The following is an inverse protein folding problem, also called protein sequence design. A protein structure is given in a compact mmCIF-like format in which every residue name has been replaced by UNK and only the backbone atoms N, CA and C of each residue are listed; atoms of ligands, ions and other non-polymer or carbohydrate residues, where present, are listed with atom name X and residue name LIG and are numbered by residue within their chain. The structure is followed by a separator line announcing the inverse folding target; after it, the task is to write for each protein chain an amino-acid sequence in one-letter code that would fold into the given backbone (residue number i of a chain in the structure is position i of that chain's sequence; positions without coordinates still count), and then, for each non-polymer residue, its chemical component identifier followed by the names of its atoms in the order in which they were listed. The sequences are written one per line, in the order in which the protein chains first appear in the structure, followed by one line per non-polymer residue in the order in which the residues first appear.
data_IF_113926218558
#
_entry.id   IF_113926218558
#
_cell.length_a   1.000
_cell.length_b   1.000
_cell.length_c   1.000
_cell.angle_alpha   90.00
_cell.angle_beta   90.00
_cell.angle_gamma   90.00
#
_symmetry.space_group_name_H-M   'P 1'
#
loop_
_entity.id
_entity.type
_entity.pdbx_description
1 polymer ?
#
# COMPACT_ATOMS: atom_id res chain seq x y z
N UNK A 1 -10.64 -4.17 -11.41
CA UNK A 1 -10.75 -3.31 -9.98
C UNK A 1 -10.03 -2.21 -10.32
N UNK A 2 -10.25 -0.61 -9.30
CA UNK A 2 -9.73 0.69 -9.48
C UNK A 2 -9.60 0.85 -7.99
N UNK A 3 -8.43 0.18 -7.73
CA UNK A 3 -8.40 -0.03 -5.57
C UNK A 3 -6.43 0.42 -5.68
N UNK A 4 -6.56 1.58 -5.14
CA UNK A 4 -5.34 1.91 -4.17
C UNK A 4 -4.41 0.70 -3.56
N UNK A 5 -3.82 0.19 -3.90
CA UNK A 5 -2.66 -0.40 -3.57
C UNK A 5 -1.65 -0.17 -2.53
N UNK A 6 -1.81 -0.06 -1.13
CA UNK A 6 0.52 0.04 -0.34
C UNK A 6 0.44 -1.80 0.14
N UNK A 7 1.49 -1.00 -0.18
CA UNK A 7 2.33 -2.51 -0.21
C UNK A 7 2.81 -2.57 1.16
N UNK A 8 3.61 -3.84 2.22
CA UNK A 8 4.17 -4.12 3.49
C UNK A 8 5.30 -3.69 2.96
N UNK A 9 6.17 -3.59 3.57
CA UNK A 9 7.96 -3.79 2.96
C UNK A 9 8.77 -4.89 2.04
N UNK A 10 7.87 -6.25 2.89
CA UNK A 10 8.45 -7.35 2.00
C UNK A 10 7.95 -7.65 0.91
N UNK A 11 6.25 -6.90 0.80
CA UNK A 11 5.97 -7.08 -0.51
C UNK A 11 5.66 -5.67 -1.53
N UNK A 12 6.99 -4.98 -1.11
CA UNK A 12 7.40 -3.50 -1.83
C UNK A 12 7.39 -3.88 -3.54
N UNK A 13 7.66 -4.55 -3.76
CA UNK A 13 8.49 -5.27 -5.54
C UNK A 13 7.01 -5.93 -6.06
N UNK A 14 5.79 -6.46 -5.28
CA UNK A 14 4.66 -7.05 -5.71
C UNK A 14 3.71 -6.36 -6.76
N UNK A 15 3.72 -5.02 -6.52
CA UNK A 15 3.08 -4.47 -7.18
C UNK A 15 4.00 -2.86 -7.93
N UNK A 16 3.73 -2.52 -8.87
CA UNK A 16 4.61 -0.99 -9.54
C UNK A 16 4.63 -0.15 -8.83
N UNK A 17 6.00 0.54 -8.00
CA UNK A 17 5.86 1.80 -7.50
C UNK A 17 5.15 3.23 -8.13
N UNK A 18 5.74 3.10 -9.80
CA UNK A 18 5.15 4.26 -10.17
C UNK A 18 3.44 4.06 -10.95
N UNK A 19 2.77 3.11 -10.55
CA UNK A 19 1.68 3.06 -11.01
C UNK A 19 0.84 4.12 -10.30
N UNK A 20 -0.25 4.09 -11.09
CA UNK A 20 -1.35 5.64 -10.67
C UNK A 20 -2.08 5.03 -9.14
N UNK A 21 -1.84 3.82 -8.89
CA UNK A 21 -2.77 3.69 -8.12
C UNK A 21 -1.91 3.20 -6.40
N UNK A 22 -0.48 3.12 -6.84
CA UNK A 22 0.46 2.97 -6.05
C UNK A 22 0.43 4.06 -4.21
N UNK A 23 0.03 3.52 -3.51
CA UNK A 23 -0.17 4.69 -2.28
C UNK A 23 1.57 4.17 -1.73
N UNK A 24 2.25 3.36 -2.24
CA UNK A 24 3.86 3.05 -1.37
C UNK A 24 3.45 2.10 -0.47
N UNK A 25 4.54 1.98 0.24
CA UNK A 25 5.24 1.13 1.38
C UNK A 25 4.10 1.73 2.78
N UNK A 26 3.35 1.18 3.48
CA UNK A 26 3.01 1.51 4.65
C UNK A 26 3.43 0.70 6.38
N UNK A 27 3.37 1.18 6.86
CA UNK A 27 3.95 0.42 8.22
C UNK A 27 4.70 1.79 9.37
N UNK A 28 5.58 1.34 9.73
CA UNK A 28 6.70 2.39 10.61
C UNK A 28 7.59 2.73 9.82
N UNK A 29 8.16 2.23 8.62
CA UNK A 29 9.69 2.78 7.64
C UNK A 29 9.02 3.29 6.68
N UNK A 30 7.63 3.96 6.51
CA UNK A 30 7.07 4.26 5.85
C UNK A 30 6.64 5.58 4.92
N UNK A 31 6.24 5.69 3.94
CA UNK A 31 5.72 6.34 3.27
C UNK A 31 4.33 7.38 4.35
N UNK A 32 4.63 8.74 4.43
CA UNK A 32 3.27 9.02 5.24
C UNK A 32 1.78 9.13 4.26
N UNK A 33 2.00 9.39 2.83
CA UNK A 33 0.98 9.22 2.18
C UNK A 33 0.90 7.74 2.30
N UNK A 34 1.40 6.49 2.16
CA UNK A 34 0.94 5.20 2.28
C UNK A 34 0.30 5.19 3.77
N UNK A 35 -0.06 5.35 4.86
CA UNK A 35 -0.34 5.49 5.88
C UNK A 35 -1.35 6.14 6.18
N UNK A 36 -1.51 7.55 5.73
CA UNK A 36 -2.35 8.39 5.13
C UNK A 36 -3.94 7.41 4.89
N UNK A 37 -3.44 6.98 3.25
CA UNK A 37 -4.06 6.39 2.51
C UNK A 37 -4.54 4.49 3.31
N UNK A 38 -4.12 4.08 4.49
CA UNK A 38 -4.50 3.29 4.54
C UNK A 38 -5.46 3.39 5.94
N UNK A 39 -4.99 4.87 6.76
CA UNK A 39 -5.75 5.13 7.62
C UNK A 39 -7.22 5.79 7.05
N UNK A 40 -7.32 6.19 6.69
CA UNK A 40 -8.31 6.69 6.05
C UNK A 40 -9.69 6.23 5.14
N UNK A 41 -9.11 4.98 4.56
CA UNK A 41 -9.90 3.81 3.83
C UNK A 41 -11.34 3.54 4.68
N UNK A 42 -12.10 2.95 4.28
CA UNK A 42 -13.17 2.66 4.42
C UNK A 42 -13.39 0.73 5.14
N UNK A 43 -12.32 0.24 4.45
CA UNK A 43 -11.96 -1.18 4.20
C UNK A 43 -11.18 -1.11 3.92
N UNK A 44 -10.50 -2.23 4.27
CA UNK A 44 -8.79 -2.83 3.44
C UNK A 44 -9.20 -4.15 3.53
N UNK A 45 -8.76 -4.43 2.40
CA UNK A 45 -7.88 -6.16 2.20
C UNK A 45 -6.52 -6.34 2.16
N UNK A 46 -6.51 -7.10 3.49
CA UNK A 46 -4.90 -7.56 3.21
C UNK A 46 -5.45 -9.00 2.63
N UNK A 47 -3.72 -8.90 2.06
CA UNK A 47 -3.34 -9.93 1.10
C UNK A 47 -2.32 -10.41 1.09
N UNK A 48 -1.89 -11.90 1.74
CA UNK A 48 -0.92 -12.21 1.96
C UNK A 48 0.10 -11.99 3.28
N UNK A 49 -0.57 -11.37 4.21
CA UNK A 49 0.10 -10.24 5.45
C UNK A 49 -0.25 -10.50 6.83
N UNK A 50 0.87 -11.33 7.58
CA UNK A 50 1.08 -11.14 8.92
C UNK A 50 0.39 -9.95 9.90
N UNK A 51 -0.23 -9.00 9.25
CA UNK A 51 -0.79 -7.64 9.64
C UNK A 51 -0.01 -7.48 11.23
N UNK A 52 1.47 -7.54 11.12
CA UNK A 52 2.52 -7.28 12.44
C UNK A 52 2.56 -6.30 12.16
N UNK A 53 2.94 -5.34 13.73
CA UNK A 53 2.93 -4.18 14.08
C UNK A 53 4.04 -3.38 13.19
N UNK A 54 5.14 -3.75 12.73
CA UNK A 54 5.62 -3.02 12.13
C UNK A 54 5.06 -2.93 10.26
N UNK A 55 4.11 -3.96 10.02
CA UNK A 55 3.33 -3.41 8.57
C UNK A 55 2.36 -2.50 9.23
N UNK A 56 1.50 -2.49 10.13
CA UNK A 56 0.62 -1.90 10.76
C UNK A 56 0.49 -0.34 11.63
N UNK A 57 1.87 0.04 11.72
CA UNK A 57 2.70 1.11 12.53
C UNK A 57 2.20 0.23 13.81
N UNK A 58 2.36 -0.41 14.53
CA UNK A 58 2.25 -0.90 15.86
C UNK A 58 0.36 -0.89 15.96
N UNK A 59 -0.31 -1.28 15.16
CA UNK A 59 -1.38 -1.11 14.76
C UNK A 59 -2.54 -0.54 14.57
N UNK A 60 -1.80 1.05 14.64
CA UNK A 60 -2.33 2.28 14.42
C UNK A 60 -3.29 2.31 12.68
N UNK A 61 -1.85 1.57 12.14
CA UNK A 61 -2.27 2.04 10.61
C UNK A 61 -2.67 0.45 9.96
N UNK A 62 -3.86 0.35 9.35
CA UNK A 62 -5.28 0.67 10.21
C UNK A 62 -5.54 1.04 11.81
N UNK A 63 -6.29 1.64 12.10
CA UNK A 63 -6.90 1.53 13.13
C UNK A 63 -7.29 -0.38 13.20
N UNK A 64 -7.57 -0.45 15.03
CA UNK A 64 -8.02 -1.46 15.43
C UNK A 64 -10.02 -1.01 15.61
N UNK A 65 -10.19 -2.35 15.04
CA UNK A 65 -11.92 -2.17 14.67
C UNK A 65 -12.41 -1.59 13.16
N UNK A 66 -11.35 -0.96 12.07
CA UNK A 66 -11.54 -0.72 10.70
C UNK A 66 -12.34 -2.21 10.35
N UNK A 67 -12.78 -1.71 9.23
CA UNK A 67 -13.61 -2.86 8.49
C UNK A 67 -12.16 -3.62 7.60
N UNK A 68 -12.39 -4.40 7.76
CA UNK A 68 -10.97 -5.49 7.16
C UNK A 68 -11.82 -6.86 6.72
N UNK A 69 -11.05 -7.51 5.42
CA UNK A 69 -11.30 -8.33 4.60
C UNK A 69 -9.42 -9.35 4.70
N UNK A 70 -9.44 -10.07 5.19
CA UNK A 70 -8.01 -10.61 4.24
C UNK A 70 -8.13 -12.24 3.75
N UNK A 71 -7.17 -12.29 3.12
CA UNK A 71 -6.68 -13.50 2.36
C UNK A 71 -4.92 -13.99 2.43
N UNK A 72 -5.23 -15.15 2.89
CA UNK A 72 -3.84 -16.09 3.60
C UNK A 72 -3.77 -17.00 3.66
N UNK A 73 -2.78 -17.67 2.79
CA UNK A 73 -2.48 -19.55 2.42
C UNK A 73 -2.38 -19.78 4.13
N UNK A 74 -1.90 -19.35 5.22
CA UNK A 74 -1.37 -19.46 6.51
C UNK A 74 -2.50 -19.36 7.62
N UNK A 75 -3.58 -20.11 7.91
CA UNK A 75 -4.47 -20.03 8.92
C UNK A 75 -4.61 -19.65 10.35
N UNK A 76 -3.33 -19.54 10.70
CA UNK A 76 -2.77 -18.97 11.91
C UNK A 76 -2.46 -17.52 11.79
N UNK A 77 -2.55 -16.80 10.77
CA UNK A 77 -2.36 -15.19 10.36
C UNK A 77 -3.81 -14.62 9.89
N UNK A 78 -5.18 -15.91 9.47
CA UNK A 78 -6.08 -15.32 9.62
C UNK A 78 -6.97 -14.62 11.11
N UNK A 79 -7.06 -13.27 11.01
CA UNK A 79 -8.02 -12.54 12.29
C UNK A 79 -7.54 -12.48 13.37
N UNK A 80 -5.89 -12.32 13.32
CA UNK A 80 -4.90 -12.77 14.50
C UNK A 80 -4.92 -11.38 15.02
N UNK A 81 -4.79 -10.31 14.09
CA UNK A 81 -4.55 -9.11 15.02
C UNK A 81 -6.00 -8.07 14.90
N UNK A 82 -6.82 -8.55 13.63
CA UNK A 82 -8.05 -7.47 13.61
C UNK A 82 -9.21 -8.18 12.97
N UNK A 83 -10.25 -8.41 13.50
CA UNK A 83 -11.84 -8.54 13.42
C UNK A 83 -12.01 -8.10 11.79
N UNK A 84 -12.24 -9.42 11.36
CA UNK A 84 -12.45 -9.59 9.75
C UNK A 84 -14.27 -9.67 9.69
N UNK A 85 -14.51 -9.03 8.33
CA UNK A 85 -15.78 -9.20 7.86
C UNK A 85 -15.99 -10.25 7.39
N UNK A 86 -14.72 -10.89 6.04
CA UNK A 86 -15.03 -11.68 5.50
C UNK A 86 -13.29 -12.24 5.05
N UNK A 87 -13.01 -13.77 5.58
CA UNK A 87 -11.95 -13.96 5.18
C UNK A 87 -11.63 -15.22 4.08
N UNK A 88 -10.78 -15.58 3.23
CA UNK A 88 -10.48 -16.30 2.52
C UNK A 88 -9.30 -17.49 3.12
N UNK A 89 -9.50 -18.68 3.26
CA UNK A 89 -8.37 -19.29 3.48
C UNK A 89 -7.66 -20.19 2.42
N UNK A 90 -6.09 -19.46 1.66
CA UNK A 90 -6.22 -20.01 0.08
C UNK A 90 -4.90 -19.08 -0.42
N UNK A 91 -4.47 -19.37 -1.76
CA UNK A 91 -3.06 -18.66 -2.51
C UNK A 91 -4.14 -17.82 -2.51
N UNK A 92 -2.95 -16.20 -2.65
CA UNK A 92 -3.41 -15.06 -3.18
C UNK A 92 -3.55 -14.71 -4.51
N UNK A 93 -3.35 -15.86 -5.34
CA UNK A 93 -3.28 -15.75 -6.75
C UNK A 93 -4.46 -16.06 -6.96
N UNK A 94 -4.75 -17.34 -6.80
CA UNK A 94 -5.91 -18.37 -7.03
C UNK A 94 -6.96 -17.78 -6.57
N UNK A 95 -7.18 -16.75 -4.88
CA UNK A 95 -8.09 -16.20 -4.77
C UNK A 95 -8.62 -14.95 -5.57
N UNK A 96 -7.78 -14.40 -5.96
CA UNK A 96 -7.60 -13.19 -7.06
C UNK A 96 -7.89 -13.46 -8.28
N UNK A 97 -7.62 -14.21 -8.61
CA UNK A 97 -8.51 -15.04 -10.01
C UNK A 97 -9.52 -15.11 -10.02
N UNK A 98 -10.27 -15.17 -9.34
CA UNK A 98 -12.14 -15.81 -8.66
C UNK A 98 -12.81 -14.24 -8.47
N UNK A 99 -12.11 -13.68 -7.67
CA UNK A 99 -12.23 -12.14 -7.67
C UNK A 99 -12.39 -11.53 -8.66
N UNK A 100 -11.86 -11.35 -9.49
CA UNK A 100 -11.47 -10.94 -10.79
C UNK A 100 -12.16 -11.37 -12.06
N UNK A 101 -12.86 -12.88 -11.90
CA UNK A 101 -13.96 -13.27 -12.78
C UNK A 101 -15.01 -13.40 -12.42
N UNK A 102 -15.58 -12.76 -10.83
CA UNK A 102 -16.51 -12.51 -10.35
C UNK A 102 -17.29 -11.17 -10.25
N UNK A 103 -16.05 -10.19 -10.65
CA UNK A 103 -16.32 -8.52 -10.21
C UNK A 103 -17.06 -7.97 -11.38
N UNK A 104 -17.85 -7.02 -11.26
CA UNK A 104 -18.52 -6.27 -11.86
C UNK A 104 -17.63 -4.73 -12.10
N UNK A 105 -17.48 -4.58 -13.22
CA UNK A 105 -16.30 -3.68 -13.87
C UNK A 105 -16.59 -2.58 -13.93
N UNK A 106 -18.62 -2.23 -14.04
CA UNK A 106 -19.07 -1.30 -14.37
C UNK A 106 -19.21 -0.32 -12.24
N UNK A 107 -18.67 -1.36 -12.04
CA UNK A 107 -18.05 -0.45 -10.04
C UNK A 107 -17.31 0.32 -10.02
N UNK A 108 -16.03 0.39 -11.44
CA UNK A 108 -14.89 0.53 -10.93
C UNK A 108 -14.73 2.33 -10.53
N UNK A 109 -15.84 2.62 -11.30
CA UNK A 109 -15.84 4.50 -11.37
C UNK A 109 -16.29 4.55 -9.56
N UNK A 110 -17.11 3.80 -8.91
CA UNK A 110 -17.54 4.51 -7.78
C UNK A 110 -15.98 5.15 -6.81
N UNK A 111 -15.07 4.32 -6.99
CA UNK A 111 -13.76 4.68 -6.55
C UNK A 111 -13.24 6.04 -6.78
N UNK A 112 -13.55 6.54 -7.90
CA UNK A 112 -12.89 7.68 -8.87
C UNK A 112 -12.73 8.98 -7.48
N UNK A 113 -13.80 8.98 -6.80
CA UNK A 113 -12.96 10.01 -5.73
C UNK A 113 -12.06 9.88 -4.77
N UNK A 114 -12.33 8.53 -4.58
CA UNK A 114 -11.23 8.20 -3.16
C UNK A 114 -9.72 8.09 -3.99
N UNK A 115 -9.86 7.12 -5.27
CA UNK A 115 -8.55 7.35 -6.22
C UNK A 115 -7.88 9.13 -6.28
N UNK A 116 -8.98 9.79 -6.55
CA UNK A 116 -8.17 11.22 -6.73
C UNK A 116 -7.29 11.53 -5.68
N UNK A 117 -8.18 11.29 -4.22
CA UNK A 117 -7.97 12.20 -3.12
C UNK A 117 -6.38 11.24 -2.74
N UNK A 118 -6.53 9.92 -2.78
CA UNK A 118 -5.09 8.98 -2.97
C UNK A 118 -3.83 9.57 -3.61
N UNK A 119 -4.57 9.80 -4.51
CA UNK A 119 -2.75 10.74 -6.00
C UNK A 119 -3.01 12.04 -4.88
N UNK A 120 -3.56 13.17 -4.42
CA UNK A 120 -3.28 13.96 -3.73
C UNK A 120 -2.46 13.94 -2.89
N UNK A 121 -2.53 12.81 -2.37
CA UNK A 121 -1.83 12.36 -0.67
C UNK A 121 -0.27 12.03 -1.18
N UNK A 122 -0.15 11.37 -1.98
CA UNK A 122 0.79 11.07 -3.02
C UNK A 122 1.64 12.14 -3.71
N UNK A 123 1.00 13.04 -4.37
CA UNK A 123 1.52 13.78 -4.91
C UNK A 123 2.11 15.14 -3.79
N UNK A 124 1.42 15.43 -3.02
CA UNK A 124 1.64 16.32 -1.65
C UNK A 124 2.73 15.95 -0.93
N UNK A 125 2.50 14.30 -0.51
CA UNK A 125 3.99 14.07 -0.38
C UNK A 125 4.95 14.22 -0.60
N UNK A 126 5.11 13.68 -2.05
CA UNK A 126 6.65 14.44 -2.99
C UNK A 126 6.60 15.57 -3.29
N UNK A 127 5.34 16.80 -3.03
CA UNK A 127 6.06 18.03 -2.63
C UNK A 127 6.62 18.36 -1.91
N UNK A 128 6.12 18.08 -0.81
CA UNK A 128 6.88 18.37 0.82
C UNK A 128 8.57 17.72 0.85
N UNK A 129 8.74 16.57 0.46
CA UNK A 129 10.05 16.04 0.52
C UNK A 129 11.04 16.29 -0.53
N UNK A 130 10.88 17.09 -1.91
CA UNK A 130 11.33 17.76 -3.24
C UNK A 130 12.65 18.12 -2.84
N UNK A 131 12.48 19.17 -1.65
CA UNK A 131 13.37 19.71 -1.46
C UNK A 131 14.98 18.41 -0.94
N UNK A 132 14.66 17.60 -0.02
CA UNK A 132 15.52 16.27 0.21
C UNK A 132 15.74 16.16 -0.97
N UNK A 133 14.86 15.37 -1.59
CA UNK A 133 15.11 14.67 -2.85
C UNK A 133 16.39 15.34 -3.60
N UNK A 134 16.13 16.99 -4.28
CA UNK A 134 16.74 17.29 -4.73
C UNK A 134 17.89 18.14 -4.25
N UNK A 135 18.47 17.90 -2.45
CA UNK A 135 19.41 18.66 -2.31
C UNK A 135 20.87 18.59 -2.32
N UNK A 136 21.56 19.97 -2.79
CA UNK A 136 23.10 19.82 -3.08
C UNK A 136 23.88 19.98 -1.61
N UNK A 137 23.25 19.13 -0.73
CA UNK A 137 23.89 19.54 0.88
C UNK A 137 25.62 18.66 0.77
N UNK A 138 26.71 18.97 1.28
CA UNK A 138 28.09 18.20 1.95
C UNK A 138 27.59 18.19 3.20
N UNK A 139 27.89 16.62 3.58
CA UNK A 139 27.93 15.85 2.79
C UNK A 139 26.23 14.92 1.87
N UNK A 140 26.61 14.47 1.23
CA UNK A 140 25.26 13.99 0.43
C UNK A 140 24.46 13.12 1.05
N UNK A 141 22.90 14.03 0.37
CA UNK A 141 21.98 13.35 1.38
C UNK A 141 21.91 11.93 0.95
N UNK A 142 21.34 10.58 1.86
CA UNK A 142 20.88 9.93 1.31
C UNK A 142 19.27 9.74 0.01
N UNK A 143 18.61 10.75 -0.07
CA UNK A 143 17.03 10.65 0.14
C UNK A 143 17.87 11.26 -1.63
N UNK A 144 19.06 12.67 -1.77
CA UNK A 144 19.38 12.52 -3.09
C UNK A 144 19.60 11.76 -3.42
N UNK A 145 20.62 10.66 -3.26
CA UNK A 145 21.11 9.47 -3.65
C UNK A 145 20.57 9.00 -4.38
N UNK A 146 19.61 8.30 -3.83
CA UNK A 146 18.66 7.06 -4.01
C UNK A 146 17.30 7.69 -4.90
N UNK A 147 17.49 9.28 -4.95
CA UNK A 147 16.21 9.68 -6.26
C UNK A 147 17.09 9.77 -7.55
N UNK A 148 18.76 9.90 -7.39
CA UNK A 148 19.77 9.80 -8.66
C UNK A 148 19.48 8.81 -8.94
N UNK A 149 19.72 7.46 -8.38
CA UNK A 149 19.58 6.24 -8.71
C UNK A 149 18.65 5.69 -9.14
N UNK A 150 17.28 6.08 -8.85
CA UNK A 150 15.69 5.86 -9.39
C UNK A 150 15.44 6.55 -10.43
N UNK A 151 16.11 7.58 -11.19
CA UNK A 151 16.05 8.09 -11.99
C UNK A 151 17.11 7.38 -13.28
N UNK A 152 18.07 7.31 -12.82
CA UNK A 152 18.81 6.59 -13.93
C UNK A 152 19.80 5.46 -14.29
N UNK A 153 19.13 4.36 -13.28
CA UNK A 153 18.33 2.94 -13.62
C UNK A 153 17.52 2.70 -13.82
N UNK A 154 17.90 1.80 -14.97
CA UNK A 154 16.45 1.08 -15.49
C UNK A 154 15.45 0.34 -14.57
N UNK A 155 14.14 0.21 -14.93
CA UNK A 155 13.16 -0.03 -13.86
C UNK A 155 12.86 -1.55 -13.69
N UNK A 156 14.14 -1.96 -14.20
CA UNK A 156 14.85 -4.05 -13.95
C UNK A 156 15.83 -3.97 -13.09
N UNK A 157 15.92 -2.99 -12.57
CA UNK A 157 17.26 -3.22 -11.86
C UNK A 157 17.49 -3.40 -10.37
#
# INVERSE_FOLDING_TARGET
MRIPVATSLNGKDTFLANHPLSAGVVGTYSRGSANRVVSEADLICFIGSKTGGMTTHFWQVPPIGSNAIQIDIDPEAIGRNYTLKAAVQGDARSALEVMISLMDPSTATLRDRWNQQVKEFVDSWYAEYDHLLKSDATPIRPERLCNDLTRLLPDDS
#
